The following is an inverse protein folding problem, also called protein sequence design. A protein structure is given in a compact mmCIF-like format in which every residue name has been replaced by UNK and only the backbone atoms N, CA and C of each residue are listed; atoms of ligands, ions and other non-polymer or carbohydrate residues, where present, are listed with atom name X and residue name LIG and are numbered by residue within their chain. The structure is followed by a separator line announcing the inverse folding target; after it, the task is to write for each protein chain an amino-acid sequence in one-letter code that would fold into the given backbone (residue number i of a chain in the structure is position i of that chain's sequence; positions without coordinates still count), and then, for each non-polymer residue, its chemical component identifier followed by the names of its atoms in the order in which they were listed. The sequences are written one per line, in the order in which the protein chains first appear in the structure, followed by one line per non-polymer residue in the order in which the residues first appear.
data_IF_675156761628
#
_entry.id   IF_675156761628
#
_cell.length_a   1.000
_cell.length_b   1.000
_cell.length_c   1.000
_cell.angle_alpha   90.00
_cell.angle_beta   90.00
_cell.angle_gamma   90.00
#
_symmetry.space_group_name_H-M   'P 1'
#
loop_
_entity.id
_entity.type
_entity.pdbx_description
1 polymer ?
#
# COMPACT_ATOMS: atom_id res chain seq x y z
N UNK A 1 15.84 11.97 -5.68
CA UNK A 1 14.67 12.20 -5.05
C UNK A 1 13.99 11.14 -4.84
N UNK A 2 13.10 10.62 -4.26
CA UNK A 2 12.02 9.55 -4.15
C UNK A 2 10.74 10.40 -3.90
N UNK A 3 9.95 9.44 -4.97
CA UNK A 3 8.45 10.08 -4.98
C UNK A 3 7.65 9.04 -4.34
N UNK A 4 6.81 9.68 -3.45
CA UNK A 4 5.63 8.54 -2.71
C UNK A 4 4.55 9.09 -3.64
N UNK A 5 4.05 8.09 -4.00
CA UNK A 5 2.42 7.86 -5.10
C UNK A 5 0.90 7.62 -4.01
N UNK A 6 0.50 8.15 -3.61
CA UNK A 6 -0.72 7.69 -3.10
C UNK A 6 -1.89 7.89 -3.54
N UNK A 7 -2.62 6.69 -3.85
CA UNK A 7 -4.27 6.72 -4.46
C UNK A 7 -4.90 6.96 -3.89
N UNK A 8 -5.81 8.05 -4.10
CA UNK A 8 -7.17 8.27 -3.02
C UNK A 8 -8.24 8.29 -3.85
N UNK A 9 -9.67 7.21 -2.93
CA UNK A 9 -10.81 8.04 -3.76
C UNK A 9 -11.85 7.79 -2.01
N UNK A 10 -12.27 9.11 -2.03
CA UNK A 10 -13.17 9.06 -0.81
C UNK A 10 -12.38 8.52 0.44
N UNK A 11 -11.30 9.38 0.95
CA UNK A 11 -10.28 8.96 2.09
C UNK A 11 -10.12 9.85 3.10
N UNK A 12 -11.53 10.77 3.05
CA UNK A 12 -11.27 11.76 4.52
C UNK A 12 -11.12 11.33 5.63
N UNK A 13 -11.51 10.45 6.03
CA UNK A 13 -11.40 9.44 7.60
C UNK A 13 -9.80 9.29 7.64
N UNK A 14 -9.32 8.82 6.87
CA UNK A 14 -7.74 8.25 6.96
C UNK A 14 -6.87 9.02 6.53
N UNK A 15 -7.13 9.54 4.95
CA UNK A 15 -6.03 10.36 4.79
C UNK A 15 -4.74 11.35 5.81
N UNK A 16 -5.54 12.15 6.14
CA UNK A 16 -4.68 12.96 7.02
C UNK A 16 -3.48 12.55 8.01
N UNK A 17 -4.23 11.20 8.65
CA UNK A 17 -3.31 10.35 9.36
C UNK A 17 -2.44 9.84 8.67
N UNK A 18 -2.47 9.24 7.10
CA UNK A 18 -1.68 8.76 5.87
C UNK A 18 -0.43 9.73 6.09
N UNK A 19 -0.67 10.93 5.44
CA UNK A 19 -0.29 12.04 4.96
C UNK A 19 0.65 12.40 6.05
N UNK A 20 0.98 12.66 7.74
CA UNK A 20 1.51 12.62 8.58
C UNK A 20 2.23 12.27 9.08
N UNK A 21 2.22 10.62 8.23
CA UNK A 21 3.35 9.60 8.65
C UNK A 21 3.83 9.23 7.73
N UNK A 22 3.62 9.97 6.30
CA UNK A 22 4.74 10.05 5.72
C UNK A 22 5.81 11.04 5.50
N UNK A 23 5.13 12.27 5.75
CA UNK A 23 6.04 13.97 6.49
C UNK A 23 6.67 13.02 6.79
N UNK A 24 6.62 12.28 8.22
CA UNK A 24 6.99 12.05 9.10
C UNK A 24 8.56 10.97 8.58
N UNK A 25 8.16 10.12 7.79
CA UNK A 25 8.75 9.24 7.46
C UNK A 25 9.99 10.25 6.11
N UNK A 26 9.74 11.06 5.30
CA UNK A 26 10.28 11.61 4.82
C UNK A 26 11.44 12.76 5.55
N UNK A 27 11.05 12.74 6.64
CA UNK A 27 12.12 13.65 7.24
C UNK A 27 13.62 12.84 8.37
N UNK A 28 13.19 11.14 7.73
CA UNK A 28 13.71 10.63 8.49
C UNK A 28 15.26 10.64 8.27
N UNK A 29 16.16 10.41 9.34
CA UNK A 29 17.93 11.00 9.29
C UNK A 29 18.53 10.19 8.26
N UNK A 30 18.05 8.71 8.07
CA UNK A 30 18.39 8.21 7.23
C UNK A 30 18.33 8.46 5.39
N UNK A 31 17.55 9.00 5.41
CA UNK A 31 17.41 9.47 4.25
C UNK A 31 18.87 10.30 3.62
N UNK A 32 19.38 10.85 4.83
CA UNK A 32 20.89 11.54 3.91
C UNK A 32 20.55 13.00 3.37
N UNK A 33 19.32 13.60 3.64
CA UNK A 33 19.06 14.63 2.67
C UNK A 33 18.47 14.81 1.52
N UNK A 34 18.20 13.02 1.22
CA UNK A 34 17.31 13.08 -0.41
C UNK A 34 16.01 13.81 -0.25
N UNK A 35 15.98 14.53 -0.94
CA UNK A 35 14.57 14.83 -1.55
C UNK A 35 13.41 13.93 -1.57
N UNK A 36 11.86 14.35 -0.50
CA UNK A 36 11.00 12.84 -0.61
C UNK A 36 9.98 14.20 -1.05
N UNK A 37 9.11 13.84 -2.74
CA UNK A 37 7.70 14.44 -2.76
C UNK A 37 6.67 13.52 -2.97
N UNK A 38 5.66 13.74 -2.00
CA UNK A 38 4.45 12.80 -2.03
C UNK A 38 3.39 13.21 -2.97
N UNK A 39 2.95 12.69 -3.52
CA UNK A 39 1.80 13.03 -4.62
C UNK A 39 0.63 12.22 -4.30
N UNK A 40 -0.46 12.66 -4.19
CA UNK A 40 -1.63 12.13 -3.93
C UNK A 40 -2.85 12.54 -5.37
N UNK A 41 -2.94 10.90 -5.91
CA UNK A 41 -4.06 10.93 -7.27
C UNK A 41 -5.15 10.74 -6.33
N UNK A 42 -6.11 11.95 -6.72
CA UNK A 42 -7.87 11.98 -5.92
C UNK A 42 -8.73 11.69 -7.73
N UNK A 43 -8.75 10.06 -7.29
CA UNK A 43 -9.58 8.88 -8.29
C UNK A 43 -11.41 9.59 -8.10
N UNK A 44 -12.12 10.46 -8.65
CA UNK A 44 -13.49 10.27 -8.30
C UNK A 44 -13.71 10.93 -6.97
N UNK A 45 -12.99 11.61 -6.08
CA UNK A 45 -12.76 12.02 -4.48
C UNK A 45 -13.87 12.97 -5.11
N UNK A 46 -15.22 12.46 -3.78
CA UNK A 46 -15.90 13.78 -3.68
C UNK A 46 -16.54 14.32 -2.31
N UNK A 47 -15.47 13.19 -1.34
CA UNK A 47 -15.74 14.07 -0.13
C UNK A 47 -14.42 15.15 0.16
N UNK A 48 -14.81 15.23 1.22
CA UNK A 48 -13.35 16.29 2.35
C UNK A 48 -11.94 16.20 1.85
N UNK A 49 -11.79 14.63 1.04
CA UNK A 49 -9.94 14.08 1.08
C UNK A 49 -9.51 15.86 0.30
N UNK A 50 -9.76 15.69 -0.77
CA UNK A 50 -9.34 16.97 -0.95
C UNK A 50 -8.65 18.07 -0.09
N UNK A 51 -9.99 18.94 0.50
CA UNK A 51 -9.50 19.85 1.46
C UNK A 51 -8.38 19.40 2.78
N UNK A 52 -8.43 18.08 2.90
CA UNK A 52 -7.37 17.59 3.87
C UNK A 52 -6.16 17.87 3.31
N UNK A 53 -5.52 17.03 2.26
CA UNK A 53 -4.17 17.39 1.37
C UNK A 53 -3.61 18.65 1.44
N UNK A 54 -5.02 19.66 0.80
CA UNK A 54 -4.34 20.96 0.77
C UNK A 54 -4.05 21.39 2.17
N UNK A 55 -4.81 21.21 3.35
CA UNK A 55 -4.25 21.42 4.54
C UNK A 55 -3.17 20.90 5.02
N UNK A 56 -2.43 19.96 4.70
CA UNK A 56 -1.60 19.37 4.96
C UNK A 56 -0.03 19.59 3.73
N UNK A 57 -0.56 20.55 2.58
CA UNK A 57 0.64 20.62 1.98
C UNK A 57 1.02 20.02 1.13
N UNK A 58 0.33 18.73 0.69
CA UNK A 58 0.85 17.87 0.21
C UNK A 58 0.02 17.77 -1.39
N UNK A 59 1.21 17.96 -2.63
CA UNK A 59 0.57 18.05 -3.73
C UNK A 59 -0.15 16.88 -4.11
N UNK A 60 -1.73 17.33 -5.26
CA UNK A 60 -2.66 16.54 -5.39
C UNK A 60 -2.92 16.86 -6.86
N UNK A 61 -3.37 15.66 -7.59
CA UNK A 61 -4.31 16.11 -9.16
C UNK A 61 -5.35 15.39 -9.19
N UNK A 62 -6.34 15.56 -9.57
CA UNK A 62 -8.03 15.11 -9.85
C UNK A 62 -7.30 13.92 -11.11
N UNK A 63 -8.10 12.77 -11.00
CA UNK A 63 -8.59 11.77 -12.01
C UNK A 63 -9.78 11.23 -11.66
N UNK A 64 -10.55 10.78 -13.26
CA UNK A 64 -11.71 10.01 -13.19
C UNK A 64 -12.01 8.59 -13.86
N UNK A 65 -10.55 8.13 -13.26
CA UNK A 65 -10.58 6.55 -13.52
C UNK A 65 -11.85 5.49 -12.51
N UNK A 66 -11.73 5.69 -11.42
CA UNK A 66 -12.40 4.64 -10.66
C UNK A 66 -11.16 3.27 -11.17
N UNK A 67 -10.25 3.55 -10.72
CA UNK A 67 -8.89 2.36 -10.92
C UNK A 67 -7.74 2.43 -9.76
N UNK A 68 -7.35 1.84 -9.43
CA UNK A 68 -6.42 2.25 -8.11
C UNK A 68 -4.89 1.82 -9.36
N UNK A 69 -5.02 1.12 -9.95
CA UNK A 69 -3.75 0.82 -10.99
C UNK A 69 -3.61 2.33 -11.87
N UNK A 70 -4.79 2.55 -12.48
CA UNK A 70 -4.52 4.32 -13.03
C UNK A 70 -4.31 5.58 -12.19
N UNK A 71 -4.16 5.22 -11.48
CA UNK A 71 -4.46 5.94 -10.39
C UNK A 71 -3.07 6.48 -9.91
N UNK A 72 -2.20 5.02 -9.83
CA UNK A 72 -0.90 4.88 -9.40
C UNK A 72 0.40 5.12 -10.71
N UNK A 73 -0.84 4.67 -11.44
CA UNK A 73 0.62 4.78 -12.45
C UNK A 73 0.83 6.55 -13.22
N UNK A 74 -0.71 6.90 -12.95
CA UNK A 74 -1.15 8.78 -12.96
C UNK A 74 0.17 9.08 -12.21
N UNK A 75 0.23 8.98 -10.74
CA UNK A 75 1.13 9.25 -9.52
C UNK A 75 2.62 9.05 -10.11
N UNK A 76 2.52 8.03 -10.18
CA UNK A 76 4.34 7.42 -10.60
C UNK A 76 4.85 8.45 -12.02
N UNK A 77 3.92 8.15 -13.19
CA UNK A 77 4.24 9.05 -14.13
C UNK A 77 4.62 10.60 -13.83
N UNK A 78 4.01 11.30 -12.84
CA UNK A 78 4.01 12.99 -12.55
C UNK A 78 5.74 12.91 -11.52
N UNK A 79 5.16 11.93 -10.36
CA UNK A 79 6.95 11.96 -10.03
C UNK A 79 7.88 11.55 -10.57
N UNK A 80 7.96 10.48 -11.86
CA UNK A 80 8.88 10.55 -12.42
C UNK A 80 9.38 11.54 -13.01
N UNK A 81 8.45 12.40 -14.34
CA UNK A 81 8.49 13.79 -14.75
C UNK A 81 9.49 14.77 -13.94
N UNK A 82 8.76 14.74 -12.76
CA UNK A 82 9.91 15.86 -11.50
C UNK A 82 10.89 15.27 -11.24
N UNK A 83 11.95 13.83 -11.35
CA UNK A 83 13.21 13.74 -11.48
C UNK A 83 12.99 12.54 -10.38
N UNK A 84 12.34 11.57 -9.55
CA UNK A 84 11.92 10.93 -9.12
C UNK A 84 12.82 9.37 -9.94
N UNK A 85 13.78 9.36 -8.94
CA UNK A 85 14.40 8.07 -8.90
C UNK A 85 14.33 6.56 -8.09
N UNK A 86 13.13 6.64 -7.08
CA UNK A 86 12.63 5.55 -6.24
C UNK A 86 11.29 6.50 -6.65
N UNK A 87 10.60 5.04 -6.91
CA UNK A 87 9.17 5.62 -6.40
C UNK A 87 8.63 4.65 -5.20
N UNK A 88 7.77 4.72 -3.63
CA UNK A 88 7.60 4.60 -2.91
C UNK A 88 6.01 4.86 -3.23
N UNK A 89 4.79 3.43 -3.22
CA UNK A 89 3.85 3.26 -3.40
C UNK A 89 3.17 3.28 -1.59
N UNK A 90 2.04 3.48 -1.36
CA UNK A 90 0.80 3.23 -0.02
C UNK A 90 -0.33 3.75 -0.29
N UNK A 91 -1.07 3.04 0.35
CA UNK A 91 -2.51 3.37 0.41
C UNK A 91 -2.99 4.90 1.47
N UNK A 92 -3.77 5.39 1.08
CA UNK A 92 -4.57 6.42 1.63
C UNK A 92 -5.34 6.19 3.08
N UNK A 93 -5.34 5.03 3.24
CA UNK A 93 -6.12 4.77 4.82
C UNK A 93 -5.03 3.53 5.51
N UNK A 94 -3.79 3.38 5.18
CA UNK A 94 -2.74 3.39 5.86
C UNK A 94 -1.93 4.15 6.79
N UNK A 95 -0.90 3.76 7.74
CA UNK A 95 0.18 4.35 8.03
C UNK A 95 1.83 3.90 7.87
N UNK A 96 2.26 4.73 7.46
CA UNK A 96 4.07 4.03 7.58
C UNK A 96 5.02 4.51 9.03
N UNK A 97 5.69 3.79 8.71
CA UNK A 97 6.54 3.83 10.33
C UNK A 97 7.72 4.80 9.94
N UNK A 98 8.75 5.66 10.65
CA UNK A 98 9.40 6.96 10.40
C UNK A 98 10.45 6.14 9.08
N UNK A 99 10.88 4.98 9.82
CA UNK A 99 11.79 3.98 8.47
C UNK A 99 11.53 3.99 7.59
N UNK A 100 10.44 4.27 7.31
CA UNK A 100 9.92 3.28 6.15
C UNK A 100 10.58 3.58 4.82
N UNK A 101 10.93 4.69 4.85
CA UNK A 101 11.60 5.16 2.80
C UNK A 101 13.37 4.82 2.90
N UNK A 102 13.86 5.26 3.89
CA UNK A 102 15.19 4.42 4.35
C UNK A 102 15.29 3.00 4.49
N UNK A 103 14.40 2.23 4.76
CA UNK A 103 14.68 1.03 4.62
C UNK A 103 14.81 0.38 3.16
N UNK A 104 13.37 0.91 2.41
CA UNK A 104 13.39 0.69 0.59
C UNK A 104 14.86 0.76 0.65
N UNK A 105 15.91 1.89 0.51
CA UNK A 105 16.51 2.83 -0.06
C UNK A 105 17.75 1.86 0.75
N UNK A 106 17.88 1.64 1.85
CA UNK A 106 18.95 0.50 2.54
C UNK A 106 18.96 -0.82 1.84
N UNK A 107 17.72 -1.02 1.50
CA UNK A 107 17.86 -2.51 0.55
C UNK A 107 18.25 -2.47 -0.65
N UNK A 108 19.26 -1.90 -1.25
CA UNK A 108 19.74 -1.31 -2.68
C UNK A 108 19.49 -2.53 -3.70
N UNK A 109 17.70 -2.97 -3.93
CA UNK A 109 17.55 -3.82 -4.65
C UNK A 109 16.40 -2.64 -5.82
N UNK A 110 16.27 -3.44 -7.00
CA UNK A 110 15.26 -2.43 -8.06
C UNK A 110 13.89 -2.67 -7.13
N UNK A 111 13.05 -3.42 -6.60
CA UNK A 111 12.12 -3.36 -5.63
C UNK A 111 12.05 -3.99 -4.79
N UNK A 112 11.10 -3.16 -3.78
CA UNK A 112 11.09 -3.77 -2.41
C UNK A 112 9.47 -3.90 -2.40
N UNK A 113 9.56 -4.85 -1.98
CA UNK A 113 7.98 -5.70 -0.98
C UNK A 113 8.29 -6.08 0.36
N UNK A 114 7.36 -4.77 0.92
CA UNK A 114 6.62 -4.92 2.57
C UNK A 114 5.79 -5.50 2.87
N UNK A 115 5.65 -6.14 3.90
CA UNK A 115 4.85 -6.46 4.72
C UNK A 115 3.85 -5.39 5.15
N UNK A 116 2.51 -6.22 5.10
CA UNK A 116 1.33 -5.52 5.41
C UNK A 116 0.69 -5.92 6.83
N UNK A 117 0.32 -4.87 8.05
CA UNK A 117 -0.54 -4.96 9.19
C UNK A 117 -2.06 -4.03 9.12
N UNK A 118 -3.16 -5.24 9.95
CA UNK A 118 -4.12 -4.18 9.94
C UNK A 118 -4.62 -3.94 11.55
N UNK A 119 -4.98 -2.76 11.24
CA UNK A 119 -4.92 -1.53 12.23
C UNK A 119 -6.07 -2.75 13.42
N UNK A 120 -5.87 -1.92 14.70
CA UNK A 120 -6.12 -2.97 15.60
C UNK A 120 -7.15 -1.87 16.50
N UNK A 121 -7.84 -1.14 16.45
CA UNK A 121 -8.36 0.14 17.39
C UNK A 121 -9.39 -0.29 18.35
N UNK A 122 -10.17 -2.11 18.04
CA UNK A 122 -11.18 -2.16 18.67
C UNK A 122 -11.14 -3.88 18.82
N UNK A 123 -12.59 -4.23 19.19
CA UNK A 123 -12.26 -5.85 19.64
C UNK A 123 -12.72 -6.61 18.41
N UNK A 124 -13.22 -6.09 17.42
CA UNK A 124 -13.57 -6.67 16.13
C UNK A 124 -12.15 -6.38 15.31
N UNK A 125 -11.99 -5.84 15.14
CA UNK A 125 -10.03 -5.51 14.32
C UNK A 125 -9.55 -5.94 14.83
N UNK A 126 -9.29 -6.20 16.27
CA UNK A 126 -8.19 -6.99 16.69
C UNK A 126 -8.28 -8.23 16.60
N UNK A 127 -9.81 -8.96 16.53
CA UNK A 127 -10.09 -10.47 16.33
C UNK A 127 -9.18 -10.29 13.91
N UNK A 128 -9.92 -9.58 13.32
CA UNK A 128 -9.40 -9.89 12.15
C UNK A 128 -8.16 -9.42 11.96
N UNK A 129 -7.32 -8.69 12.92
CA UNK A 129 -5.76 -8.99 13.07
C UNK A 129 -4.92 -10.37 12.94
N UNK A 130 -5.72 -10.65 13.95
CA UNK A 130 -5.15 -11.99 14.45
C UNK A 130 -5.85 -13.51 13.08
N UNK A 131 -6.75 -13.26 12.41
CA UNK A 131 -7.16 -14.06 11.49
C UNK A 131 -5.89 -13.63 10.38
N UNK A 132 -5.81 -12.53 10.00
CA UNK A 132 -4.86 -11.98 9.36
C UNK A 132 -3.56 -12.56 9.38
N UNK A 133 -2.56 -12.14 10.72
CA UNK A 133 -1.65 -12.73 11.10
C UNK A 133 -1.44 -14.38 10.67
N UNK A 134 -2.57 -14.98 11.49
CA UNK A 134 -2.63 -16.48 10.89
C UNK A 134 -2.27 -16.71 9.19
N UNK A 135 -3.24 -16.41 8.55
CA UNK A 135 -2.90 -16.48 6.81
C UNK A 135 -1.79 -16.02 6.32
N UNK A 136 -0.69 -15.04 6.56
CA UNK A 136 0.22 -14.17 6.32
C UNK A 136 1.43 -15.09 6.30
N UNK A 137 2.30 -14.92 5.28
CA UNK A 137 3.74 -14.90 5.63
C UNK A 137 4.34 -13.82 6.20
N UNK A 138 5.30 -13.86 7.33
CA UNK A 138 5.83 -12.74 8.00
C UNK A 138 7.45 -13.14 7.98
N UNK A 139 8.66 -11.91 8.11
CA UNK A 139 9.50 -11.77 7.93
C UNK A 139 10.48 -11.80 6.48
N UNK A 140 11.78 -11.72 6.56
CA UNK A 140 11.75 -11.75 5.30
C UNK A 140 12.03 -13.00 4.08
N UNK A 141 12.19 -12.67 2.85
CA UNK A 141 11.53 -13.93 2.31
C UNK A 141 9.76 -14.39 1.95
N UNK A 142 8.81 -13.32 1.98
CA UNK A 142 7.19 -13.41 2.64
C UNK A 142 6.93 -13.74 1.33
N UNK A 143 7.40 -13.43 0.59
CA UNK A 143 6.70 -13.05 -1.06
C UNK A 143 5.58 -13.28 -0.94
N UNK A 144 4.92 -12.16 -0.58
CA UNK A 144 3.74 -11.24 -0.53
C UNK A 144 4.11 -9.74 -1.36
N UNK A 145 3.01 -9.81 -1.96
CA UNK A 145 2.69 -8.50 -2.47
C UNK A 145 1.59 -7.29 -1.99
N UNK A 146 2.13 -6.47 -1.58
CA UNK A 146 1.00 -5.29 -1.03
C UNK A 146 1.27 -3.75 -2.16
N UNK A 147 0.86 -3.48 -2.31
CA UNK A 147 0.69 -1.93 -3.16
C UNK A 147 0.68 -0.68 -2.30
N UNK A 148 0.28 -1.47 -0.53
CA UNK A 148 0.29 -0.27 0.14
C UNK A 148 1.86 -0.49 0.59
N UNK A 149 2.65 -1.32 0.38
CA UNK A 149 4.07 -1.45 1.00
C UNK A 149 5.41 -1.92 -0.51
N UNK A 150 5.29 -0.84 -0.97
CA UNK A 150 5.88 -1.21 -2.55
C UNK A 150 6.75 -0.30 -2.58
N UNK A 151 8.00 -0.43 -3.11
CA UNK A 151 9.08 0.48 -3.65
C UNK A 151 9.65 0.25 -5.15
N UNK A 152 9.99 0.41 -5.65
CA UNK A 152 10.80 0.11 -7.23
C UNK A 152 11.87 1.75 -8.02
N UNK A 153 12.70 1.02 -7.98
CA UNK A 153 13.76 1.87 -8.82
C UNK A 153 12.63 2.56 -10.13
N UNK A 154 13.17 3.94 -10.56
CA UNK A 154 12.61 4.65 -11.96
C UNK A 154 12.45 4.05 -13.08
N UNK A 155 14.25 3.37 -12.93
CA UNK A 155 14.97 2.84 -13.93
C UNK A 155 14.65 1.24 -14.19
N UNK A 156 14.03 0.04 -12.85
CA UNK A 156 12.74 -1.00 -13.52
C UNK A 156 11.79 -0.60 -13.28
N UNK A 157 11.14 0.45 -12.86
CA UNK A 157 9.54 0.92 -13.15
C UNK A 157 9.20 0.96 -14.92
N UNK A 158 10.15 1.89 -15.28
CA UNK A 158 9.94 2.05 -16.77
C UNK A 158 10.83 0.87 -17.33
N UNK A 159 11.75 0.41 -17.55
CA UNK A 159 11.72 -1.38 -18.49
C UNK A 159 10.50 -2.53 -18.51
N UNK A 160 9.54 -2.04 -17.24
CA UNK A 160 8.53 -3.00 -17.35
C UNK A 160 7.35 -1.69 -17.74
N UNK A 161 7.05 -0.84 -18.22
CA UNK A 161 5.98 -0.40 -18.85
C UNK A 161 5.34 -0.05 -17.13
N UNK A 162 5.57 -0.07 -16.21
CA UNK A 162 5.37 0.69 -14.79
C UNK A 162 3.72 -0.09 -14.44
N UNK A 163 2.58 0.28 -14.05
CA UNK A 163 1.60 -0.34 -13.37
C UNK A 163 0.64 0.22 -14.09
N UNK A 164 0.07 -1.18 -14.88
CA UNK A 164 -0.82 -1.75 -15.20
C UNK A 164 -2.66 -0.86 -15.08
N UNK A 165 -3.63 -0.63 -15.85
CA UNK A 165 -4.82 -0.17 -15.31
C UNK A 165 -5.52 -0.69 -14.87
N UNK A 166 -5.44 -1.86 -13.78
CA UNK A 166 -6.19 -2.87 -13.08
C UNK A 166 -6.68 -2.36 -12.07
N UNK A 167 -8.25 -2.61 -11.80
CA UNK A 167 -9.00 -2.01 -10.97
C UNK A 167 -8.34 -3.03 -9.48
N UNK A 168 -7.66 -4.39 -9.84
CA UNK A 168 -7.13 -4.82 -8.39
C UNK A 168 -6.03 -5.89 -8.98
N UNK A 169 -5.07 -6.18 -8.11
CA UNK A 169 -4.03 -6.80 -8.20
C UNK A 169 -2.88 -6.04 -9.28
N UNK A 170 -2.65 -5.03 -9.54
CA UNK A 170 -1.57 -3.95 -10.42
C UNK A 170 -0.75 -4.04 -9.81
N UNK A 171 -0.48 -4.23 -8.49
CA UNK A 171 0.78 -4.02 -7.54
C UNK A 171 1.54 -5.54 -7.94
N UNK A 172 0.99 -6.92 -7.95
CA UNK A 172 1.18 -7.92 -7.95
C UNK A 172 1.48 -8.39 -9.81
N UNK A 173 0.92 -7.88 -10.56
CA UNK A 173 1.36 -7.72 -11.92
C UNK A 173 2.72 -7.14 -12.31
N UNK A 174 2.62 -5.64 -11.22
CA UNK A 174 4.29 -5.16 -11.61
C UNK A 174 4.93 -5.90 -11.51
N UNK A 175 4.93 -6.11 -9.83
CA UNK A 175 6.48 -7.52 -9.27
C UNK A 175 7.00 -8.39 -10.42
N UNK A 176 5.55 -9.12 -10.56
CA UNK A 176 5.83 -9.91 -11.78
C UNK A 176 6.27 -10.21 -12.52
N UNK A 177 5.78 -8.92 -13.20
CA UNK A 177 6.56 -8.34 -14.43
C UNK A 177 8.30 -7.50 -14.26
N UNK A 178 8.70 -7.47 -13.01
CA UNK A 178 9.64 -6.89 -13.11
C UNK A 178 10.74 -8.42 -12.44
N UNK A 179 10.45 -9.19 -11.84
CA UNK A 179 10.93 -10.69 -11.84
C UNK A 179 11.30 -11.29 -12.83
N UNK A 180 9.89 -10.89 -14.04
CA UNK A 180 10.21 -11.77 -15.01
C UNK A 180 11.06 -11.42 -16.00
N UNK A 181 11.81 -10.12 -16.05
CA UNK A 181 12.89 -8.97 -16.55
C UNK A 181 14.45 -9.05 -15.68
N UNK A 182 14.50 -9.96 -14.32
CA UNK A 182 14.98 -10.47 -13.71
C UNK A 182 15.93 -8.79 -12.66
N UNK A 183 14.64 -8.29 -12.33
CA UNK A 183 14.84 -7.10 -11.22
C UNK A 183 15.04 -7.87 -10.06
N UNK A 184 16.22 -7.24 -9.63
CA UNK A 184 16.71 -7.78 -7.43
C UNK A 184 15.07 -7.29 -7.02
N UNK A 185 14.78 -8.18 -5.97
CA UNK A 185 13.29 -8.21 -5.46
C UNK A 185 14.00 -8.12 -3.76
N UNK A 186 13.67 -7.21 -3.39
CA UNK A 186 14.09 -7.41 -1.74
C UNK A 186 12.23 -7.38 -1.04
N UNK A 187 12.23 -8.83 -0.52
CA UNK A 187 10.66 -9.18 0.38
C UNK A 187 11.19 -8.66 1.56
N UNK A 188 10.88 -8.31 2.21
CA UNK A 188 11.43 -7.34 3.75
C UNK A 188 9.64 -7.95 4.83
N UNK A 189 10.22 -8.04 5.68
CA UNK A 189 9.96 -8.26 6.58
C UNK A 189 9.55 -7.26 7.56
N UNK A 190 10.16 -6.38 7.58
CA UNK A 190 10.05 -4.88 8.05
C UNK A 190 10.54 -3.58 6.82
N UNK A 191 10.02 -2.45 7.42
CA UNK A 191 9.14 -2.32 8.16
C UNK A 191 7.80 -2.78 8.01
N UNK A 192 7.00 -3.12 9.14
CA UNK A 192 5.78 -3.24 8.61
C UNK A 192 4.54 -2.00 8.44
N UNK A 193 3.86 -1.96 7.36
CA UNK A 193 2.78 -0.88 7.03
C UNK A 193 1.35 -1.05 7.58
N UNK A 194 0.69 -0.58 8.82
CA UNK A 194 -0.47 -0.67 9.04
C UNK A 194 -1.49 -0.02 8.23
N UNK A 195 -1.81 -1.03 7.66
CA UNK A 195 -3.50 -0.82 6.81
C UNK A 195 -5.18 -1.06 7.37
N UNK A 196 -5.60 -0.49 6.55
CA UNK A 196 -7.40 -0.44 7.28
C UNK A 196 -7.35 -1.85 7.73
N UNK A 197 -8.64 -1.83 8.83
CA UNK A 197 -9.47 -2.79 9.10
C UNK A 197 -10.99 -3.12 8.22
N UNK A 198 -11.25 -2.22 7.67
CA UNK A 198 -12.35 -1.93 6.53
C UNK A 198 -12.72 -2.95 6.10
N UNK A 199 -13.93 -3.80 6.19
CA UNK A 199 -14.30 -5.24 5.41
C UNK A 199 -15.34 -4.73 4.38
N UNK A 200 -15.25 -3.36 3.56
CA UNK A 200 -16.01 -2.91 2.25
C UNK A 200 -14.98 -2.44 1.59
N UNK A 201 -14.70 -2.66 0.80
CA UNK A 201 -13.54 -2.44 -0.18
C UNK A 201 -13.66 -1.19 -1.63
N UNK A 202 -13.05 -0.48 -1.89
CA UNK A 202 -13.43 0.42 -2.58
C UNK A 202 -13.08 -0.46 -3.82
N UNK A 203 -11.89 -1.39 -3.89
CA UNK A 203 -12.23 -2.05 -5.23
C UNK A 203 -12.43 -3.25 -5.17
N UNK A 204 -13.10 -3.74 -5.78
CA UNK A 204 -13.87 -5.50 -6.04
C UNK A 204 -12.54 -6.17 -6.14
N UNK A 205 -12.33 -7.31 -5.24
CA UNK A 205 -11.40 -8.22 -4.99
C UNK A 205 -9.79 -7.57 -4.72
N UNK A 206 -10.34 -6.57 -3.86
CA UNK A 206 -9.27 -6.01 -3.12
C UNK A 206 -9.10 -6.25 -1.78
N UNK A 207 -7.70 -5.74 -1.11
CA UNK A 207 -7.70 -6.13 0.50
C UNK A 207 -8.91 -6.48 1.68
N UNK A 208 -9.62 -5.31 1.58
CA UNK A 208 -10.80 -5.86 2.09
C UNK A 208 -12.04 -6.93 1.76
N UNK A 209 -12.03 -7.08 0.38
CA UNK A 209 -12.55 -8.22 -0.07
C UNK A 209 -11.81 -9.85 0.61
N UNK A 210 -10.85 -9.75 0.50
CA UNK A 210 -9.44 -11.08 1.13
C UNK A 210 -9.72 -11.20 2.54
N UNK A 211 -9.87 -9.71 3.30
CA UNK A 211 -10.44 -9.71 4.99
C UNK A 211 -11.54 -10.27 5.27
N UNK A 212 -12.26 -9.66 4.47
CA UNK A 212 -14.06 -10.32 4.99
C UNK A 212 -14.22 -11.89 4.12
N UNK A 213 -13.42 -12.70 3.41
CA UNK A 213 -13.21 -13.61 3.42
C UNK A 213 -12.37 -14.63 4.43
N UNK A 214 -11.72 -14.26 5.06
CA UNK A 214 -10.89 -15.28 6.12
C UNK A 214 -12.03 -14.85 7.63
N UNK A 215 -12.67 -13.48 7.58
CA UNK A 215 -13.75 -13.84 8.74
C UNK A 215 -14.85 -15.26 8.36
N UNK A 216 -15.53 -15.04 6.91
CA UNK A 216 -16.51 -16.07 6.83
C UNK A 216 -15.43 -17.40 6.42
N UNK A 217 -14.48 -17.73 6.19
CA UNK A 217 -13.83 -19.43 6.58
C UNK A 217 -14.21 -19.44 8.09
N UNK A 218 -13.52 -18.71 8.77
CA UNK A 218 -13.60 -18.98 10.31
C UNK A 218 -14.95 -19.14 10.52
N UNK A 219 -16.18 -18.37 10.33
CA UNK A 219 -17.28 -18.82 10.95
C UNK A 219 -17.97 -20.46 10.28
N UNK A 220 -17.81 -20.47 9.58
CA UNK A 220 -17.65 -21.91 8.30
C UNK A 220 -17.03 -22.94 9.26
N UNK A 221 -16.08 -22.90 9.62
CA UNK A 221 -15.22 -23.99 10.22
C UNK A 221 -15.77 -24.06 11.72
N UNK A 222 -15.86 -22.56 12.48
CA UNK A 222 -16.83 -22.71 13.71
C UNK A 222 -17.87 -23.46 13.91
N UNK A 223 -18.70 -23.25 12.82
CA UNK A 223 -19.69 -24.01 12.50
C UNK A 223 -19.88 -25.52 12.21
N UNK A 224 -18.77 -25.32 11.52
CA UNK A 224 -18.96 -27.40 11.30
C UNK A 224 -17.87 -28.05 12.95
N UNK A 225 -17.43 -27.56 13.93
CA UNK A 225 -17.03 -27.98 14.60
C UNK A 225 -18.21 -28.15 16.29
N UNK A 226 -18.83 -26.99 15.57
CA UNK A 226 -20.26 -27.17 16.52
C UNK A 226 -20.96 -28.27 16.36
N UNK A 227 -21.01 -28.48 15.05
CA UNK A 227 -22.06 -29.35 14.41
C UNK A 227 -21.62 -31.16 14.92
N UNK A 228 -20.59 -31.35 14.52
CA UNK A 228 -19.51 -32.98 15.13
C UNK A 228 -19.34 -32.80 16.37
N UNK A 229 -19.78 -31.91 17.29
CA UNK A 229 -18.76 -31.70 18.73
C UNK A 229 -19.99 -32.49 19.87
N UNK A 230 -21.07 -32.72 19.15
CA UNK A 230 -22.65 -33.40 19.71
C UNK A 230 -22.82 -34.60 19.87
N UNK A 231 -21.50 -35.35 19.88
CA UNK A 231 -21.87 -36.95 19.92
C UNK A 231 -21.12 -38.15 21.08
#
# INVERSE_FOLDING_TARGET
MIGVLVPAHDEAATIGRCLRSLQKAARHPGLNGCEVRIVVALDACSDSTAAICRELQVETFDLQARCVGAARAAAAARLLQQGARWLASTDADGTVPPQWLAAQLDARSDAFCGVVDVAASGRRSRHLRRLFRRSERWGDGHGRVHGANLGVSAQAYRAVGGFAALGCGEDVDLVRRLSAAGASVRWAGAPVVTTSARLLGRARGGFADYLAGLTLEQQSASAVCQLTGTG
#
